data_IF_199660561514
#
_entry.id   IF_199660561514
#
_cell.length_a   1.000
_cell.length_b   1.000
_cell.length_c   1.000
_cell.angle_alpha   90.00
_cell.angle_beta   90.00
_cell.angle_gamma   90.00
#
_symmetry.space_group_name_H-M   'P 1'
#
loop_
_entity.id
_entity.type
_entity.pdbx_description
1 polymer ?
#
# COMPACT_ATOMS: atom_id res chain seq x y z
N UNK A 1 1.26 -7.74 31.80
CA UNK A 1 0.91 -6.78 30.87
C UNK A 1 1.11 -6.03 30.00
N UNK A 2 1.70 -6.56 28.62
CA UNK A 2 2.48 -6.04 27.70
C UNK A 2 1.56 -4.74 27.20
N UNK A 3 2.41 -3.72 27.11
CA UNK A 3 2.46 -2.52 26.31
C UNK A 3 2.18 -2.26 24.87
N UNK A 4 0.26 -1.85 24.85
CA UNK A 4 -0.03 -1.68 23.62
C UNK A 4 1.10 -1.95 22.64
N UNK A 5 1.20 -2.64 21.39
CA UNK A 5 1.86 -2.34 20.16
C UNK A 5 2.01 -1.27 19.49
N UNK A 6 2.94 -0.72 19.33
CA UNK A 6 3.27 0.70 18.53
C UNK A 6 2.96 0.73 17.23
N UNK A 7 2.43 1.20 16.33
CA UNK A 7 2.24 0.99 15.05
C UNK A 7 2.60 2.43 14.77
N UNK A 8 3.40 1.91 13.30
CA UNK A 8 4.93 2.79 13.00
C UNK A 8 4.00 3.52 11.53
N UNK A 9 4.58 4.79 11.04
CA UNK A 9 3.81 5.16 9.79
C UNK A 9 4.61 4.02 8.59
N UNK A 10 4.16 3.88 7.14
CA UNK A 10 4.48 2.85 6.56
C UNK A 10 4.63 4.10 5.13
N UNK A 11 5.76 3.93 4.49
CA UNK A 11 6.35 4.71 3.67
C UNK A 11 6.49 3.33 2.31
N UNK A 12 6.03 3.98 0.73
CA UNK A 12 6.31 3.08 -0.06
C UNK A 12 5.88 3.76 -1.45
N UNK A 13 6.04 3.21 -2.67
CA UNK A 13 5.75 4.13 -3.66
C UNK A 13 5.12 3.70 -4.47
N UNK A 14 3.99 4.31 -5.62
CA UNK A 14 3.14 3.82 -6.16
C UNK A 14 3.83 3.16 -7.36
N UNK A 15 2.31 2.74 -8.14
CA UNK A 15 2.78 1.24 -9.42
C UNK A 15 3.89 2.13 -10.58
N UNK A 16 3.91 3.51 -10.57
CA UNK A 16 4.64 4.30 -11.15
C UNK A 16 6.24 4.02 -10.34
N UNK A 17 6.61 3.57 -9.81
CA UNK A 17 8.09 3.39 -8.80
C UNK A 17 8.98 4.98 -8.46
N UNK A 18 7.86 5.86 -8.79
CA UNK A 18 8.26 7.40 -7.79
C UNK A 18 7.26 7.80 -7.15
N UNK A 19 6.15 7.84 -7.43
CA UNK A 19 5.28 8.58 -5.88
C UNK A 19 5.18 8.09 -5.05
N UNK A 20 5.97 8.64 -4.23
CA UNK A 20 5.86 8.27 -2.81
C UNK A 20 4.78 8.57 -1.81
N UNK A 21 4.00 7.43 -1.19
CA UNK A 21 2.89 7.75 -0.21
C UNK A 21 2.88 7.17 1.35
N UNK A 22 2.51 7.84 1.85
CA UNK A 22 2.38 7.21 3.60
C UNK A 22 1.28 6.89 4.12
N UNK A 23 1.17 5.82 4.57
CA UNK A 23 0.01 5.67 5.87
C UNK A 23 0.48 5.57 6.85
N UNK A 24 -0.33 6.48 7.45
CA UNK A 24 -0.05 7.23 8.81
C UNK A 24 -1.02 6.15 9.69
N UNK A 25 -0.68 5.61 10.98
CA UNK A 25 -1.61 4.86 12.13
C UNK A 25 -2.40 6.38 12.88
N UNK A 26 -3.85 6.54 12.71
CA UNK A 26 -4.63 7.81 13.85
C UNK A 26 -4.45 6.80 14.99
N UNK A 27 -4.24 7.30 15.97
CA UNK A 27 -4.18 6.89 17.72
C UNK A 27 -5.34 8.09 18.29
N UNK A 28 -5.41 9.50 18.00
CA UNK A 28 -5.79 10.26 18.21
C UNK A 28 -6.67 10.86 17.11
N UNK A 29 -8.24 11.15 17.02
CA UNK A 29 -9.07 12.12 16.29
C UNK A 29 -8.41 13.51 16.33
N UNK A 30 -7.37 13.68 17.43
CA UNK A 30 -7.30 15.08 17.57
C UNK A 30 -5.85 15.93 16.24
N UNK A 31 -4.91 14.78 16.48
CA UNK A 31 -4.08 14.81 15.16
C UNK A 31 -4.56 14.97 14.16
N UNK A 32 -5.79 14.82 13.63
CA UNK A 32 -6.65 15.00 11.90
C UNK A 32 -7.30 16.04 12.28
N UNK A 33 -6.76 17.25 10.69
CA UNK A 33 -7.19 18.07 10.92
C UNK A 33 -8.76 18.34 10.29
N UNK A 34 -9.45 19.01 10.98
CA UNK A 34 -11.16 18.94 10.41
C UNK A 34 -11.36 19.22 8.69
N UNK A 35 -10.29 20.07 7.80
CA UNK A 35 -10.85 19.70 6.48
C UNK A 35 -10.55 18.65 5.68
N UNK A 36 -9.39 17.70 6.36
CA UNK A 36 -9.34 16.19 6.29
C UNK A 36 -10.86 15.43 6.71
N UNK A 37 -11.33 15.77 7.72
CA UNK A 37 -12.36 14.78 8.08
C UNK A 37 -13.89 15.46 7.13
N UNK A 38 -13.97 16.92 6.46
CA UNK A 38 -14.60 17.42 5.69
C UNK A 38 -14.19 16.49 4.78
N UNK A 39 -13.15 16.31 4.04
CA UNK A 39 -12.81 15.64 2.23
C UNK A 39 -13.10 14.58 2.71
N UNK A 40 -12.73 13.59 3.84
CA UNK A 40 -13.52 12.39 3.95
C UNK A 40 -14.74 11.74 4.07
N UNK A 41 -15.50 13.04 4.72
CA UNK A 41 -16.89 12.49 5.03
C UNK A 41 -17.41 12.80 3.51
N UNK A 42 -17.19 13.84 2.55
CA UNK A 42 -17.70 14.28 1.30
C UNK A 42 -17.64 13.10 0.73
N UNK A 43 -15.82 12.19 0.84
CA UNK A 43 -15.69 11.29 -0.49
C UNK A 43 -16.45 9.65 -0.10
N UNK A 44 -16.66 9.73 1.36
CA UNK A 44 -17.83 8.53 1.64
C UNK A 44 -19.13 9.12 1.58
N UNK A 45 -19.90 9.87 1.56
CA UNK A 45 -20.94 10.24 1.23
C UNK A 45 -21.33 10.55 -0.40
N UNK A 46 -20.38 10.57 -1.04
CA UNK A 46 -20.18 9.72 -2.05
C UNK A 46 -20.42 8.93 -3.17
N UNK A 47 -19.95 7.99 -2.13
CA UNK A 47 -19.40 6.47 -2.63
C UNK A 47 -20.98 5.99 -1.75
N UNK A 48 -21.71 6.71 -0.94
CA UNK A 48 -23.18 6.09 -0.39
C UNK A 48 -24.18 6.40 -1.49
N UNK A 49 -24.02 7.32 -2.07
CA UNK A 49 -24.77 8.18 -3.26
C UNK A 49 -24.63 7.87 -4.56
N UNK A 50 -23.70 7.27 -4.74
CA UNK A 50 -23.40 6.50 -5.90
C UNK A 50 -24.14 4.87 -5.51
N UNK A 51 -24.61 4.27 -4.48
CA UNK A 51 -24.96 3.30 -3.93
C UNK A 51 -24.84 1.73 -4.38
N UNK A 52 -23.31 1.83 -4.46
CA UNK A 52 -22.89 0.53 -5.06
C UNK A 52 -22.18 -0.33 -4.49
N UNK A 53 -21.41 0.03 -3.28
CA UNK A 53 -20.40 -0.49 -2.26
C UNK A 53 -20.63 -0.29 -0.93
N UNK A 54 -21.54 0.56 -0.54
CA UNK A 54 -21.65 0.84 0.63
C UNK A 54 -23.23 0.03 0.98
N UNK A 55 -23.60 -0.28 2.31
CA UNK A 55 -24.99 -0.80 3.06
C UNK A 55 -25.77 0.75 3.04
N UNK A 56 -25.25 1.90 3.38
CA UNK A 56 -25.76 2.93 3.67
C UNK A 56 -26.44 3.71 2.42
N UNK A 57 -27.63 4.01 2.81
CA UNK A 57 -28.74 4.68 2.16
C UNK A 57 -28.68 6.49 2.28
N UNK A 58 -28.56 6.68 3.19
CA UNK A 58 -28.30 7.82 3.74
C UNK A 58 -27.11 8.83 4.00
N UNK A 59 -26.88 9.99 3.63
CA UNK A 59 -25.31 10.59 3.78
C UNK A 59 -25.31 10.52 5.33
N UNK A 60 -23.82 10.52 5.17
CA UNK A 60 -23.70 11.24 7.30
C UNK A 60 -22.87 12.11 7.11
N UNK A 61 -23.77 13.07 8.79
CA UNK A 61 -23.12 13.96 8.61
C UNK A 61 -21.73 13.97 9.36
N UNK A 62 -20.76 14.66 9.49
CA UNK A 62 -19.57 14.66 9.58
C UNK A 62 -18.92 13.84 11.48
N UNK A 63 -20.08 14.46 12.03
CA UNK A 63 -20.05 13.44 13.41
C UNK A 63 -20.24 12.14 13.37
N UNK A 64 -21.38 11.74 12.97
CA UNK A 64 -21.80 10.54 12.32
C UNK A 64 -20.84 9.45 11.65
N UNK A 65 -20.02 10.90 10.92
CA UNK A 65 -18.72 9.51 10.08
C UNK A 65 -17.98 8.98 10.81
N UNK A 66 -17.27 10.44 11.73
CA UNK A 66 -16.07 10.43 12.45
C UNK A 66 -16.49 9.33 13.73
N UNK A 67 -17.44 8.93 14.07
CA UNK A 67 -18.07 8.21 14.80
C UNK A 67 -17.57 6.50 14.57
N UNK A 68 -18.78 6.62 12.76
CA UNK A 68 -18.47 5.35 12.50
C UNK A 68 -17.01 4.61 11.99
N UNK A 69 -15.68 5.46 11.52
CA UNK A 69 -14.70 5.00 11.46
C UNK A 69 -13.44 5.27 12.46
N UNK A 70 -13.65 6.12 13.50
CA UNK A 70 -12.91 6.00 14.59
C UNK A 70 -12.74 5.60 15.94
N UNK A 71 -14.33 5.58 16.35
CA UNK A 71 -14.85 4.66 17.32
C UNK A 71 -14.37 3.45 17.71
N UNK A 72 -13.58 3.23 18.51
CA UNK A 72 -13.29 1.94 19.11
C UNK A 72 -11.71 1.46 17.75
N UNK A 73 -11.24 1.66 17.37
CA UNK A 73 -10.47 1.57 15.67
C UNK A 73 -9.42 2.15 15.35
N UNK A 74 -8.74 1.25 15.10
CA UNK A 74 -7.42 2.02 14.74
C UNK A 74 -7.46 1.90 13.35
N UNK A 75 -7.01 3.91 12.97
CA UNK A 75 -7.78 4.24 11.11
C UNK A 75 -5.91 4.42 10.80
N UNK A 76 -5.93 3.83 9.18
CA UNK A 76 -4.64 4.06 8.91
C UNK A 76 -5.02 5.29 7.18
N UNK A 77 -4.77 6.33 7.55
CA UNK A 77 -4.99 6.88 6.15
C UNK A 77 -3.64 7.49 5.45
N UNK A 78 -3.91 6.54 4.31
CA UNK A 78 -2.90 7.25 2.96
C UNK A 78 -2.80 8.72 2.80
N UNK A 79 -1.41 9.33 2.42
CA UNK A 79 -0.98 10.55 1.98
C UNK A 79 0.00 10.57 0.92
N UNK A 80 -0.36 11.27 0.32
CA UNK A 80 1.20 11.50 -0.93
C UNK A 80 2.10 12.10 -0.23
N UNK A 81 3.35 11.76 -0.44
CA UNK A 81 4.70 11.79 -0.08
C UNK A 81 4.74 11.75 1.58
N UNK A 82 6.00 12.16 2.08
CA UNK A 82 6.26 11.75 3.68
C UNK A 82 6.03 12.91 4.77
N UNK A 83 4.99 13.61 4.46
CA UNK A 83 4.75 14.77 5.20
C UNK A 83 3.93 14.26 6.12
N UNK A 84 3.44 14.40 7.89
CA UNK A 84 2.92 14.36 7.91
C UNK A 84 1.09 14.77 8.19
N UNK A 85 0.68 14.09 8.67
CA UNK A 85 -0.94 14.39 8.90
C UNK A 85 -0.86 15.69 10.02
N UNK A 86 -0.67 16.82 9.96
CA UNK A 86 -0.76 18.16 10.76
C UNK A 86 -1.85 19.09 10.16
N UNK A 87 -1.86 19.90 11.10
CA UNK A 87 -2.12 21.37 10.68
C UNK A 87 -1.00 22.23 10.04
N UNK A 88 -0.50 21.95 8.87
CA UNK A 88 0.32 22.81 8.06
C UNK A 88 -0.89 23.97 6.78
N UNK A 89 -0.29 24.99 6.78
CA UNK A 89 -1.51 25.66 6.09
C UNK A 89 -1.64 25.62 4.74
N UNK A 90 -2.53 25.26 4.66
CA UNK A 90 -2.28 25.13 2.44
C UNK A 90 -2.50 23.82 2.25
N UNK A 91 -3.40 22.54 2.87
CA UNK A 91 -3.30 21.20 2.14
C UNK A 91 -4.08 21.14 1.17
N UNK A 92 -4.47 20.56 0.36
CA UNK A 92 -5.37 20.06 -0.92
C UNK A 92 -6.03 18.60 -0.97
N UNK A 93 -6.40 18.08 0.22
CA UNK A 93 -6.33 16.75 0.36
C UNK A 93 -7.56 16.05 -0.82
N UNK A 94 -8.26 16.40 -1.46
CA UNK A 94 -8.42 15.79 -3.01
C UNK A 94 -7.14 15.61 -3.82
N UNK A 95 -6.05 15.91 -3.73
CA UNK A 95 -4.61 15.43 -4.14
C UNK A 95 -3.96 14.76 -3.78
N UNK A 96 -3.89 14.96 -2.32
CA UNK A 96 -3.11 14.28 -1.18
C UNK A 96 -4.01 13.27 -0.23
N UNK A 97 -4.70 13.04 -0.14
CA UNK A 97 -5.50 11.78 0.35
C UNK A 97 -5.74 10.86 -0.41
N UNK A 98 -5.28 9.69 -0.63
CA UNK A 98 -5.24 8.87 -1.20
C UNK A 98 -6.40 7.70 -1.22
N UNK A 99 -6.49 7.24 0.44
CA UNK A 99 -7.68 6.15 0.83
C UNK A 99 -7.37 6.67 2.64
N UNK A 100 -8.26 5.74 3.14
CA UNK A 100 -8.34 5.31 4.65
C UNK A 100 -8.87 3.94 4.54
N UNK A 101 -8.26 3.24 5.64
CA UNK A 101 -9.30 2.04 6.08
C UNK A 101 -9.26 2.25 7.80
N UNK A 102 -10.25 1.20 8.38
CA UNK A 102 -10.17 1.44 9.70
C UNK A 102 -10.34 -0.40 9.62
N UNK A 103 -9.58 -0.69 11.23
CA UNK A 103 -9.38 -1.70 11.88
C UNK A 103 -10.43 -2.02 13.49
N UNK A 104 -11.42 -3.18 13.55
CA UNK A 104 -12.12 -2.80 14.32
C UNK A 104 -12.71 -4.61 14.95
N UNK A 105 -13.20 -4.69 16.36
CA UNK A 105 -13.35 -6.09 16.62
C UNK A 105 -14.63 -5.95 15.62
N UNK A 106 -15.08 -7.27 14.80
CA UNK A 106 -16.14 -7.54 14.38
C UNK A 106 -17.51 -7.98 14.79
N UNK A 107 -17.15 -8.41 16.43
CA UNK A 107 -18.23 -8.91 17.14
C UNK A 107 -18.27 -8.19 18.34
N UNK A 108 -19.53 -8.02 19.16
CA UNK A 108 -19.43 -7.42 20.18
C UNK A 108 -18.57 -8.10 21.72
N UNK A 109 -17.96 -7.61 22.69
CA UNK A 109 -17.68 -8.44 23.52
C UNK A 109 -16.76 -9.35 23.53
N UNK A 110 -15.86 -9.75 24.46
CA UNK A 110 -14.53 -10.08 24.26
C UNK A 110 -13.95 -11.46 23.91
N UNK A 111 -15.68 -12.54 23.80
CA UNK A 111 -15.17 -13.75 23.19
C UNK A 111 -14.86 -13.82 21.73
N UNK A 112 -15.30 -12.84 21.37
CA UNK A 112 -15.19 -12.67 19.58
C UNK A 112 -14.15 -11.82 19.16
N UNK A 113 -13.60 -10.72 20.11
CA UNK A 113 -12.73 -9.74 19.67
C UNK A 113 -11.53 -9.77 19.12
N UNK A 114 -10.92 -10.92 19.23
CA UNK A 114 -9.97 -11.65 18.42
C UNK A 114 -10.25 -11.43 17.03
N UNK A 115 -11.28 -11.22 16.24
CA UNK A 115 -11.62 -11.46 14.88
C UNK A 115 -11.40 -9.83 14.43
N UNK A 116 -11.20 -9.42 14.02
CA UNK A 116 -11.53 -7.91 13.37
C UNK A 116 -11.53 -7.93 11.85
N UNK A 117 -12.78 -6.74 11.59
CA UNK A 117 -12.75 -5.95 10.18
C UNK A 117 -12.20 -5.11 9.75
N UNK A 118 -12.67 -4.44 8.69
CA UNK A 118 -11.96 -3.52 8.01
C UNK A 118 -12.94 -2.80 6.90
N UNK A 119 -13.30 -1.36 7.12
CA UNK A 119 -13.83 -0.44 6.15
C UNK A 119 -12.73 -0.04 5.27
N UNK A 120 -12.61 0.19 3.89
CA UNK A 120 -11.94 0.80 2.84
C UNK A 120 -12.90 1.92 2.21
N UNK A 121 -12.07 3.31 1.90
CA UNK A 121 -12.06 4.14 1.26
C UNK A 121 -10.98 4.60 0.70
N UNK A 122 -11.21 4.91 -0.74
CA UNK A 122 -10.15 5.34 -2.20
C UNK A 122 -10.80 6.66 -2.68
N UNK A 123 -10.07 7.41 -2.80
CA UNK A 123 -10.27 8.86 -3.02
C UNK A 123 -10.72 8.68 -4.96
N UNK A 124 -11.83 8.66 -5.38
CA UNK A 124 -11.92 8.64 -6.58
C UNK A 124 -11.87 9.38 -7.59
N UNK A 125 -10.85 10.31 -7.39
CA UNK A 125 -10.02 10.93 -8.57
C UNK A 125 -8.73 10.31 -8.69
N UNK A 126 -8.80 9.26 -7.79
CA UNK A 126 -6.85 8.44 -8.11
C UNK A 126 -6.99 7.22 -8.27
N UNK A 127 -8.09 6.76 -8.65
CA UNK A 127 -8.54 4.91 -8.56
C UNK A 127 -7.11 3.98 -9.58
N UNK A 128 -7.16 3.17 -9.90
CA UNK A 128 -6.16 2.57 -10.95
C UNK A 128 -4.88 2.31 -10.47
N UNK A 129 -4.31 3.56 -9.51
CA UNK A 129 -3.12 3.58 -9.17
C UNK A 129 -2.71 2.29 -8.42
N UNK A 130 -3.29 0.96 -7.92
CA UNK A 130 -2.93 0.25 -7.01
C UNK A 130 -3.16 0.35 -5.63
N UNK A 131 -3.78 1.88 -4.94
CA UNK A 131 -3.99 2.29 -3.43
C UNK A 131 -4.50 1.18 -2.50
N UNK A 132 -5.37 0.41 -3.16
CA UNK A 132 -6.27 -0.29 -2.68
C UNK A 132 -5.65 -1.35 -2.33
N UNK A 133 -4.94 -2.32 -2.89
CA UNK A 133 -3.61 -3.00 -2.88
C UNK A 133 -2.64 -2.72 -1.32
N UNK A 134 -2.03 -1.34 -1.42
CA UNK A 134 -1.58 -0.75 -0.48
C UNK A 134 -1.69 -0.20 1.12
N UNK A 135 -3.13 -0.20 0.72
CA UNK A 135 -4.10 -0.15 1.85
C UNK A 135 -4.21 -1.28 3.11
N UNK A 136 -4.75 -2.45 1.75
CA UNK A 136 -5.21 -3.88 2.46
C UNK A 136 -3.69 -4.53 3.08
N UNK A 137 -2.41 -4.52 2.10
CA UNK A 137 -1.16 -4.99 2.88
C UNK A 137 -1.21 -4.54 4.22
N UNK A 138 -1.18 -3.15 4.23
CA UNK A 138 -1.08 -1.96 6.11
C UNK A 138 -1.89 -2.86 6.49
N UNK A 139 -3.06 -3.07 6.34
CA UNK A 139 -4.25 -3.04 7.25
C UNK A 139 -3.87 -4.56 7.54
N UNK A 140 -3.68 -5.96 6.77
CA UNK A 140 -3.25 -7.07 7.50
C UNK A 140 -2.12 -7.05 8.25
N UNK A 141 -1.08 -5.83 7.93
CA UNK A 141 -0.21 -6.72 8.42
C UNK A 141 -0.05 -5.79 10.29
N UNK A 142 -1.06 -4.59 10.16
CA UNK A 142 -1.27 -3.60 11.78
C UNK A 142 -2.78 -4.82 12.31
N UNK A 143 -3.21 -5.52 11.22
CA UNK A 143 -4.57 -6.07 12.03
C UNK A 143 -3.70 -7.21 12.81
N UNK A 144 -2.44 -8.38 12.20
CA UNK A 144 -1.66 -9.26 12.87
C UNK A 144 -1.26 -9.15 14.12
N UNK A 145 -0.28 -7.30 14.14
CA UNK A 145 0.63 -6.82 14.54
C UNK A 145 -0.07 -6.24 16.40
N UNK A 146 -1.49 -5.89 15.87
CA UNK A 146 -2.55 -5.35 17.30
C UNK A 146 -2.85 -6.69 17.60
N UNK A 147 -2.71 -7.99 17.16
CA UNK A 147 -3.01 -8.79 18.11
C UNK A 147 -4.27 -9.97 17.90
N UNK A 148 -4.86 -9.60 16.80
CA UNK A 148 -5.84 -10.12 15.60
C UNK A 148 -5.58 -11.30 15.22
N UNK A 149 -6.72 -12.50 15.07
CA UNK A 149 -6.53 -13.56 14.83
C UNK A 149 -6.96 -14.06 13.23
N UNK A 150 -8.00 -13.34 13.15
CA UNK A 150 -8.89 -13.31 11.97
C UNK A 150 -9.33 -11.99 11.52
N UNK A 151 -9.63 -12.12 10.41
CA UNK A 151 -9.97 -11.05 9.68
C UNK A 151 -11.60 -11.92 8.68
N UNK A 152 -12.56 -10.94 9.08
CA UNK A 152 -13.84 -11.32 8.07
C UNK A 152 -14.83 -9.80 7.69
N UNK A 153 -14.86 -9.81 6.48
CA UNK A 153 -15.11 -8.65 5.50
C UNK A 153 -16.71 -9.11 5.56
N UNK A 154 -17.81 -8.66 6.04
CA UNK A 154 -19.06 -9.23 6.18
C UNK A 154 -19.97 -9.26 4.83
N UNK A 155 -19.79 -7.67 4.29
CA UNK A 155 -20.57 -7.42 3.37
C UNK A 155 -20.03 -7.01 1.84
N UNK A 156 -19.32 -7.91 1.25
CA UNK A 156 -19.13 -7.53 0.26
C UNK A 156 -19.92 -7.75 -0.92
N UNK A 157 -20.08 -7.09 -1.78
CA UNK A 157 -21.32 -7.12 -2.47
C UNK A 157 -20.53 -7.92 -3.96
N UNK A 158 -21.57 -8.54 -4.70
CA UNK A 158 -21.29 -9.69 -5.50
C UNK A 158 -20.74 -9.05 -7.04
N UNK A 159 -21.33 -7.57 -6.61
CA UNK A 159 -21.29 -6.22 -7.58
C UNK A 159 -20.09 -5.87 -7.59
N UNK A 160 -19.61 -5.74 -6.72
CA UNK A 160 -18.08 -4.90 -6.46
C UNK A 160 -17.01 -6.21 -6.66
N UNK A 161 -17.06 -5.89 -8.47
CA UNK A 161 -15.95 -7.06 -8.90
C UNK A 161 -14.23 -5.92 -8.39
N UNK A 162 -14.36 -4.89 -8.48
CA UNK A 162 -12.86 -4.82 -7.73
C UNK A 162 -12.20 -5.46 -6.25
N UNK A 163 -13.08 -4.95 -5.57
CA UNK A 163 -13.36 -5.41 -4.07
C UNK A 163 -12.65 -7.28 -4.41
N UNK A 164 -14.09 -7.54 -5.08
CA UNK A 164 -13.92 -9.14 -5.17
C UNK A 164 -12.22 -9.57 -5.44
N UNK A 165 -12.06 -8.91 -6.74
CA UNK A 165 -10.82 -9.42 -7.78
C UNK A 165 -9.61 -9.30 -6.52
N UNK A 166 -9.70 -8.42 -5.39
CA UNK A 166 -8.50 -7.85 -4.62
C UNK A 166 -8.58 -8.64 -3.33
N UNK A 167 -9.77 -8.93 -2.75
CA UNK A 167 -9.72 -10.20 -1.65
C UNK A 167 -9.53 -11.34 -2.42
N UNK A 168 -9.67 -11.82 -3.40
CA UNK A 168 -9.20 -13.07 -4.04
C UNK A 168 -7.88 -13.77 -4.78
N UNK A 169 -7.39 -12.06 -4.73
CA UNK A 169 -6.29 -12.04 -5.31
C UNK A 169 -4.88 -13.30 -5.04
N UNK A 170 -3.90 -13.65 -5.01
CA UNK A 170 -3.33 -14.69 -4.44
C UNK A 170 -2.39 -13.88 -3.71
N UNK A 171 -1.93 -12.49 -3.64
CA UNK A 171 -1.45 -11.29 -2.57
C UNK A 171 -2.09 -11.31 -1.08
N UNK A 172 -3.10 -11.91 -1.23
CA UNK A 172 -4.45 -11.64 -0.01
C UNK A 172 -4.80 -12.66 0.52
N UNK A 173 -5.80 -13.69 -0.56
CA UNK A 173 -5.81 -15.04 -0.75
C UNK A 173 -6.89 -14.80 0.40
N UNK A 174 -7.92 -14.02 0.64
CA UNK A 174 -8.97 -14.34 1.22
C UNK A 174 -10.13 -15.25 0.73
N UNK A 175 -10.31 -16.14 1.69
CA UNK A 175 -11.74 -17.11 1.29
C UNK A 175 -13.09 -16.49 1.26
N UNK A 176 -14.00 -17.10 0.27
CA UNK A 176 -15.26 -16.59 0.66
C UNK A 176 -15.88 -18.36 1.21
N UNK A 177 -16.07 -17.41 2.98
CA UNK A 177 -16.87 -18.28 3.85
C UNK A 177 -18.10 -18.66 3.83
N UNK A 178 -19.04 -17.62 3.08
CA UNK A 178 -20.61 -17.41 2.76
C UNK A 178 -20.71 -16.64 2.00
N UNK A 179 -22.24 -16.60 1.74
CA UNK A 179 -22.90 -16.33 0.37
C UNK A 179 -24.82 -16.03 1.04
N UNK A 180 -24.81 -14.62 1.23
CA UNK A 180 -25.99 -14.24 1.30
C UNK A 180 -26.98 -14.00 -0.15
N UNK A 181 -27.97 -14.68 -0.44
CA UNK A 181 -28.95 -14.57 -1.62
C UNK A 181 -29.11 -13.30 -1.61
N UNK A 182 -29.83 -12.42 -2.58
CA UNK A 182 -30.73 -11.33 -2.38
C UNK A 182 -30.78 -10.45 -1.09
N UNK A 183 -29.50 -9.60 -0.75
CA UNK A 183 -29.05 -9.37 0.40
C UNK A 183 -28.69 -7.73 0.53
N UNK A 184 -28.85 -7.30 -0.64
CA UNK A 184 -28.74 -5.70 -0.70
C UNK A 184 -29.59 -5.22 -1.87
N UNK A 185 -30.28 -4.02 -1.79
CA UNK A 185 -31.14 -3.20 -2.81
C UNK A 185 -29.86 -1.91 -3.07
N UNK A 186 -29.17 -2.30 -4.54
CA UNK A 186 -27.96 -1.13 -5.09
C UNK A 186 -29.06 -0.45 -5.83
N UNK A 187 -28.93 1.35 -6.01
CA UNK A 187 -29.16 1.85 -6.45
C UNK A 187 -29.60 1.72 -8.26
N UNK A 188 -28.68 1.14 -9.08
CA UNK A 188 -28.80 0.63 -10.13
C UNK A 188 -29.28 -0.59 -10.77
N UNK A 189 -30.12 -1.50 -9.60
CA UNK A 189 -30.66 -3.00 -9.91
C UNK A 189 -31.95 -2.99 -9.45
N UNK A 190 -32.71 -3.22 -10.77
CA UNK A 190 -33.79 -3.96 -10.71
C UNK A 190 -33.99 -5.23 -9.23
N UNK A 191 -33.30 -5.97 -9.15
CA UNK A 191 -33.69 -6.99 -8.39
C UNK A 191 -32.38 -6.80 -7.18
N UNK A 192 -32.48 -6.88 -6.17
CA UNK A 192 -31.65 -7.25 -5.02
C UNK A 192 -30.43 -8.39 -5.39
N UNK A 193 -29.06 -7.85 -5.04
CA UNK A 193 -28.38 -8.37 -4.89
C UNK A 193 -27.56 -9.24 -4.00
N UNK A 194 -26.92 -9.95 -4.82
CA UNK A 194 -26.30 -11.09 -3.11
C UNK A 194 -25.13 -10.21 -2.42
N UNK A 195 -24.48 -11.36 -1.21
CA UNK A 195 -23.47 -10.46 -0.68
C UNK A 195 -22.36 -11.84 -0.36
N UNK A 196 -21.03 -11.78 -0.10
CA UNK A 196 -19.83 -12.70 0.18
C UNK A 196 -19.43 -12.27 1.33
N UNK A 197 -19.22 -13.00 2.10
CA UNK A 197 -18.88 -13.13 3.37
C UNK A 197 -17.22 -13.43 3.06
N UNK A 198 -16.11 -12.72 3.16
CA UNK A 198 -14.78 -13.67 3.28
C UNK A 198 -13.92 -12.83 4.47
N UNK A 199 -13.30 -14.45 4.78
CA UNK A 199 -12.52 -14.81 5.71
C UNK A 199 -11.11 -15.20 5.43
N UNK A 200 -9.92 -14.78 6.54
CA UNK A 200 -8.90 -14.54 6.42
C UNK A 200 -8.09 -15.11 7.65
N UNK A 201 -7.67 -16.23 8.27
CA UNK A 201 -6.26 -16.40 9.27
C UNK A 201 -5.47 -15.29 8.76
N UNK A 202 -4.85 -14.63 10.47
CA UNK A 202 -3.77 -13.61 10.51
C UNK A 202 -2.78 -13.81 11.20
N UNK A 203 -3.03 -15.65 12.01
CA UNK A 203 -1.87 -15.61 12.72
C UNK A 203 -1.32 -17.33 11.98
N UNK A 204 -1.91 -17.84 10.89
CA UNK A 204 -1.20 -18.86 10.89
C UNK A 204 -0.14 -18.30 9.89
N UNK A 205 0.85 -18.90 10.71
CA UNK A 205 2.05 -19.53 10.09
C UNK A 205 1.31 -20.65 9.27
N UNK A 206 1.80 -20.96 7.92
CA UNK A 206 0.99 -21.81 7.71
C UNK A 206 1.05 -23.16 8.44
N UNK A 207 0.27 -23.38 9.50
CA UNK A 207 0.62 -24.67 10.02
C UNK A 207 -0.10 -25.64 9.07
N UNK A 208 0.51 -26.71 8.67
CA UNK A 208 -0.43 -28.14 7.84
C UNK A 208 -1.44 -28.22 7.96
N UNK A 209 -2.42 -28.02 7.34
CA UNK A 209 -4.11 -28.52 7.61
C UNK A 209 -3.49 -30.06 6.77
N UNK A 210 -3.53 -30.85 7.45
CA UNK A 210 -3.51 -32.37 6.71
C UNK A 210 -4.96 -32.38 6.70
N UNK A 211 -5.67 -32.23 5.42
CA UNK A 211 -6.52 -32.87 4.57
C UNK A 211 -6.77 -32.13 3.48
N UNK A 212 -6.27 -32.58 1.54
CA UNK A 212 -6.43 -32.15 0.65
C UNK A 212 -5.47 -30.85 0.08
N UNK A 213 -4.45 -30.66 0.99
CA UNK A 213 -4.12 -29.13 0.63
C UNK A 213 -2.67 -28.97 0.68
N UNK A 214 -1.71 -30.01 0.45
CA UNK A 214 -0.52 -29.86 0.71
C UNK A 214 0.44 -28.94 -0.45
N UNK A 215 0.96 -27.64 0.50
CA UNK A 215 2.07 -26.63 0.40
C UNK A 215 2.12 -26.03 -1.26
N UNK A 216 2.19 -24.96 -0.99
CA UNK A 216 2.82 -23.95 -2.05
C UNK A 216 3.94 -23.38 -2.07
N UNK A 217 4.62 -23.75 -0.90
CA UNK A 217 6.13 -22.89 -1.00
C UNK A 217 6.91 -24.53 -0.87
N UNK A 218 6.55 -25.64 -0.02
CA UNK A 218 6.61 -27.12 -0.31
C UNK A 218 6.61 -27.77 -1.48
N UNK A 219 5.41 -27.02 -2.46
CA UNK A 219 5.09 -28.28 -3.75
C UNK A 219 5.90 -27.90 -4.64
N UNK A 220 7.42 -26.60 -4.95
CA UNK A 220 8.30 -26.72 -5.90
C UNK A 220 9.12 -28.43 -5.47
N UNK A 221 9.65 -28.04 -4.43
CA UNK A 221 10.62 -29.54 -4.30
C UNK A 221 10.01 -30.77 -4.57
N UNK A 222 8.78 -31.10 -3.53
CA UNK A 222 7.86 -32.18 -3.63
C UNK A 222 7.67 -32.47 -5.19
N UNK A 223 7.25 -31.61 -6.13
CA UNK A 223 6.64 -31.54 -7.58
C UNK A 223 7.67 -31.91 -8.54
N UNK A 224 9.37 -31.42 -7.95
CA UNK A 224 10.50 -31.79 -9.08
C UNK A 224 11.21 -32.99 -8.25
N UNK A 225 10.49 -33.73 -7.47
CA UNK A 225 11.17 -34.57 -6.63
C UNK A 225 9.73 -35.71 -6.97
N UNK A 226 8.67 -35.42 -7.39
CA UNK A 226 7.73 -36.10 -7.86
C UNK A 226 7.81 -36.75 -9.56
N UNK A 227 8.36 -35.29 -10.20
CA UNK A 227 8.75 -35.56 -11.88
C UNK A 227 9.83 -36.47 -12.01
N UNK A 228 10.76 -36.07 -10.99
CA UNK A 228 11.97 -36.75 -11.14
C UNK A 228 12.09 -38.33 -11.20
N UNK A 229 11.40 -39.00 -10.13
CA UNK A 229 10.70 -40.09 -9.44
C UNK A 229 9.97 -40.53 -10.65
N UNK A 230 9.00 -40.11 -11.06
CA UNK A 230 8.48 -40.80 -12.45
C UNK A 230 8.99 -40.99 -13.74
N UNK A 231 10.04 -39.96 -14.23
CA UNK A 231 10.49 -40.45 -15.03
C UNK A 231 11.41 -40.93 -14.60
N UNK A 232 12.52 -41.21 -13.65
CA UNK A 232 13.55 -42.46 -13.90
C UNK A 232 12.54 -43.89 -13.17
N UNK A 233 12.11 -43.79 -12.69
CA UNK A 233 10.86 -45.28 -12.16
C UNK A 233 9.75 -45.78 -13.37
N UNK A 234 9.17 -44.69 -13.77
CA UNK A 234 7.39 -45.14 -14.60
C UNK A 234 6.85 -45.02 -14.12
N UNK A 235 6.54 -45.18 -12.36
CA UNK A 235 5.42 -45.44 -11.53
C UNK A 235 5.55 -44.14 -11.09
N UNK A 236 4.10 -44.37 -10.65
CA UNK A 236 3.58 -42.45 -9.71
C UNK A 236 4.17 -43.32 -8.26
N UNK A 237 4.32 -41.71 -7.62
CA UNK A 237 4.54 -42.01 -6.10
C UNK A 237 3.22 -42.82 -5.31
N UNK A 238 3.34 -43.55 -4.23
CA UNK A 238 2.35 -44.09 -4.04
C UNK A 238 1.03 -43.32 -3.22
N UNK A 239 1.51 -42.12 -2.93
CA UNK A 239 0.30 -41.00 -2.35
C UNK A 239 0.13 -39.82 -3.46
N UNK A 240 0.40 -40.02 -4.60
CA UNK A 240 -0.19 -39.34 -6.02
C UNK A 240 -1.75 -39.86 -6.12
N UNK A 241 -2.42 -38.35 -6.46
CA UNK A 241 -3.96 -38.17 -6.49
C UNK A 241 -3.82 -38.45 -8.11
N UNK A 242 -5.44 -39.05 -8.55
CA UNK A 242 -5.77 -39.00 -9.81
C UNK A 242 -5.46 -37.40 -10.34
N UNK A 243 -5.52 -36.28 -10.13
CA UNK A 243 -4.75 -35.51 -10.48
C UNK A 243 -3.90 -34.59 -10.49
N UNK A 244 -3.00 -35.23 -9.88
CA UNK A 244 -1.39 -34.65 -9.80
C UNK A 244 -0.84 -35.80 -10.48
N UNK A 245 -1.57 -37.27 -11.13
CA UNK A 245 -1.21 -38.21 -12.22
C UNK A 245 -1.55 -37.66 -13.79
N UNK A 246 -2.83 -36.68 -13.92
CA UNK A 246 -2.66 -36.54 -14.98
C UNK A 246 -2.04 -35.23 -15.62
N UNK A 247 -1.45 -34.63 -14.43
CA UNK A 247 -0.81 -33.11 -14.44
C UNK A 247 0.47 -33.30 -14.47
N UNK A 248 1.10 -34.67 -13.99
CA UNK A 248 2.17 -35.44 -14.04
C UNK A 248 2.34 -35.48 -15.44
N UNK A 249 1.64 -36.52 -15.84
CA UNK A 249 1.86 -37.13 -17.61
C UNK A 249 1.97 -35.72 -18.52
N UNK A 250 1.02 -34.78 -18.30
CA UNK A 250 0.92 -33.41 -19.13
C UNK A 250 2.50 -32.74 -18.78
N UNK A 251 2.83 -32.88 -17.78
CA UNK A 251 4.10 -31.97 -17.64
C UNK A 251 5.30 -32.84 -17.84
N UNK A 252 5.18 -34.29 -17.66
CA UNK A 252 6.61 -34.53 -18.02
C UNK A 252 7.13 -34.71 -19.27
N UNK A 253 6.76 -34.61 -20.47
CA UNK A 253 7.15 -34.46 -22.03
C UNK A 253 7.89 -33.11 -21.50
N UNK A 254 8.43 -32.02 -20.81
CA UNK A 254 9.23 -31.14 -20.91
C UNK A 254 10.35 -30.69 -20.06
N UNK A 255 10.76 -32.21 -19.23
CA UNK A 255 11.63 -32.49 -18.39
C UNK A 255 12.05 -33.32 -18.66
N UNK A 256 13.79 -33.58 -18.81
CA UNK A 256 14.66 -34.48 -18.81
C UNK A 256 15.21 -34.53 -17.97
N UNK A 257 16.08 -35.83 -17.76
CA UNK A 257 16.66 -36.16 -16.85
C UNK A 257 18.00 -37.07 -17.77
N UNK A 258 19.17 -36.04 -17.57
CA UNK A 258 20.54 -36.14 -17.45
C UNK A 258 21.16 -36.28 -15.70
N UNK A 259 22.55 -37.22 -15.95
CA UNK A 259 23.55 -37.06 -14.63
C UNK A 259 22.60 -37.38 -13.36
N UNK A 260 21.08 -37.57 -13.58
CA UNK A 260 20.67 -37.83 -12.02
C UNK A 260 20.33 -36.14 -11.61
N UNK A 261 20.00 -35.35 -12.43
CA UNK A 261 19.85 -34.21 -12.38
C UNK A 261 18.51 -33.62 -13.29
N UNK A 262 17.57 -32.94 -13.33
CA UNK A 262 16.33 -32.30 -13.84
C UNK A 262 16.57 -31.00 -14.46
N UNK A 263 15.91 -31.72 -16.12
CA UNK A 263 16.06 -30.53 -16.69
C UNK A 263 14.86 -29.89 -17.45
N UNK A 264 14.96 -28.90 -17.71
CA UNK A 264 13.72 -28.45 -18.47
C UNK A 264 13.82 -27.01 -19.23
N UNK A 265 13.32 -27.19 -20.67
CA UNK A 265 13.75 -26.53 -22.00
C UNK A 265 15.21 -26.10 -21.81
N UNK A 266 16.15 -27.14 -21.28
CA UNK A 266 17.56 -26.87 -21.24
C UNK A 266 18.34 -26.00 -19.83
N UNK A 267 17.69 -25.60 -18.88
CA UNK A 267 17.97 -25.06 -17.73
C UNK A 267 17.61 -26.13 -16.90
N UNK A 268 18.86 -26.34 -15.94
CA UNK A 268 19.62 -26.85 -14.32
C UNK A 268 17.86 -26.69 -13.64
N UNK A 269 17.22 -27.31 -13.52
CA UNK A 269 15.95 -27.46 -12.27
C UNK A 269 16.71 -27.58 -10.81
N UNK A 270 16.49 -26.16 -9.92
CA UNK A 270 16.76 -26.25 -9.02
C UNK A 270 16.09 -26.54 -7.94
N UNK A 271 15.93 -27.78 -6.72
CA UNK A 271 14.80 -28.20 -5.97
C UNK A 271 15.12 -27.63 -5.04
N UNK A 272 16.66 -27.68 -4.39
CA UNK A 272 16.89 -26.96 -2.89
C UNK A 272 16.75 -26.08 -2.76
N UNK A 273 16.07 -25.26 -1.87
CA UNK A 273 16.04 -23.70 -1.17
C UNK A 273 17.69 -23.23 -0.90
N UNK A 274 18.14 -23.96 -0.07
CA UNK A 274 19.76 -23.60 -0.12
C UNK A 274 20.53 -23.19 -0.98
N UNK A 275 20.30 -24.38 -1.63
CA UNK A 275 21.05 -23.98 -3.40
C UNK A 275 21.00 -22.66 -4.07
N UNK A 276 19.32 -22.69 -4.09
CA UNK A 276 18.94 -21.55 -5.29
C UNK A 276 19.07 -19.93 -4.67
N UNK A 277 19.57 -20.02 -3.21
CA UNK A 277 19.82 -18.80 -2.50
C UNK A 277 21.49 -18.88 -2.75
N UNK A 278 22.43 -19.82 -2.67
CA UNK A 278 23.72 -19.89 -3.34
C UNK A 278 23.79 -19.25 -4.54
N UNK A 279 23.23 -20.13 -5.21
CA UNK A 279 23.25 -19.86 -7.20
C UNK A 279 22.94 -18.18 -7.13
N UNK A 280 21.96 -17.69 -6.67
CA UNK A 280 21.66 -16.08 -6.53
C UNK A 280 22.98 -15.33 -5.84
N UNK A 281 22.92 -15.71 -4.98
CA UNK A 281 24.83 -15.13 -4.52
C UNK A 281 25.74 -14.98 -4.89
N UNK A 282 26.03 -16.52 -5.70
CA UNK A 282 27.42 -16.41 -6.39
C UNK A 282 27.25 -15.48 -7.79
N UNK A 283 26.34 -15.79 -8.36
CA UNK A 283 25.72 -14.30 -9.66
C UNK A 283 25.50 -13.54 -9.04
N UNK A 284 24.91 -12.92 -8.43
CA UNK A 284 25.14 -11.42 -7.83
C UNK A 284 26.35 -11.15 -7.37
N UNK A 285 27.48 -11.46 -6.37
CA UNK A 285 28.69 -11.38 -6.21
C UNK A 285 29.40 -11.28 -7.52
N UNK A 286 29.49 -12.27 -8.30
CA UNK A 286 30.19 -12.54 -9.17
C UNK A 286 30.19 -11.41 -10.58
N UNK A 287 28.97 -10.86 -10.48
CA UNK A 287 28.61 -9.81 -11.44
C UNK A 287 28.49 -8.44 -11.09
N UNK A 288 29.23 -7.89 -10.24
CA UNK A 288 29.32 -6.72 -9.75
C UNK A 288 27.80 -6.40 -8.71
N UNK A 289 27.48 -6.80 -7.47
CA UNK A 289 26.37 -6.66 -7.00
C UNK A 289 25.31 -6.24 -8.24
N UNK A 290 24.97 -6.84 -9.12
CA UNK A 290 24.06 -6.20 -10.05
C UNK A 290 22.20 -6.40 -8.95
N UNK A 291 21.55 -5.55 -9.56
CA UNK A 291 20.45 -5.28 -9.22
C UNK A 291 19.45 -6.91 -9.53
N UNK A 292 18.14 -6.35 -9.12
CA UNK A 292 17.22 -7.60 -8.70
C UNK A 292 16.36 -8.53 -10.22
N UNK A 293 16.25 -7.57 -11.06
CA UNK A 293 15.82 -8.06 -12.51
C UNK A 293 17.35 -8.28 -13.32
N UNK A 294 18.31 -7.82 -13.41
CA UNK A 294 19.62 -8.14 -13.59
C UNK A 294 20.11 -9.35 -13.06
N UNK A 295 19.71 -10.00 -12.09
CA UNK A 295 20.29 -11.06 -11.29
C UNK A 295 19.53 -12.40 -11.64
N UNK A 296 18.10 -11.91 -11.61
CA UNK A 296 16.69 -12.80 -12.10
C UNK A 296 17.34 -12.98 -13.92
N UNK A 297 17.35 -12.33 -14.55
CA UNK A 297 17.88 -12.79 -16.20
C UNK A 297 19.00 -13.43 -16.06
N UNK A 298 20.46 -13.06 -15.18
CA UNK A 298 21.09 -14.33 -15.45
C UNK A 298 21.11 -15.49 -14.59
N UNK A 299 20.08 -15.52 -13.23
CA UNK A 299 19.76 -17.10 -12.72
C UNK A 299 18.82 -17.78 -13.58
N UNK A 300 18.16 -17.19 -14.68
CA UNK A 300 17.23 -17.34 -15.30
C UNK A 300 17.34 -18.05 -16.95
N UNK A 301 19.28 -17.86 -16.80
CA UNK A 301 19.79 -18.57 -18.71
C UNK A 301 20.26 -19.76 -17.71
N UNK A 302 20.50 -19.99 -17.27
CA UNK A 302 21.13 -21.38 -16.79
C UNK A 302 20.12 -22.49 -15.24
N UNK A 303 19.08 -21.74 -14.73
CA UNK A 303 18.51 -22.29 -14.16
C UNK A 303 17.30 -22.02 -14.10
N UNK A 304 16.18 -23.17 -13.44
CA UNK A 304 14.90 -22.85 -13.50
C UNK A 304 14.34 -23.49 -11.52
N UNK A 305 13.04 -23.13 -11.34
CA UNK A 305 13.05 -23.00 -10.00
C UNK A 305 11.27 -21.93 -9.84
N UNK A 306 10.43 -22.23 -9.40
CA UNK A 306 9.02 -21.31 -9.35
C UNK A 306 9.77 -20.00 -8.48
N UNK A 307 9.29 -18.73 -8.93
CA UNK A 307 9.41 -17.50 -7.96
C UNK A 307 11.43 -17.27 -8.04
N UNK A 308 12.06 -17.23 -8.80
CA UNK A 308 13.62 -17.03 -9.28
C UNK A 308 13.29 -15.51 -8.58
N UNK A 309 12.65 -14.47 -9.20
CA UNK A 309 12.69 -13.25 -8.38
C UNK A 309 12.74 -13.31 -6.94
N UNK A 310 11.70 -14.28 -5.96
CA UNK A 310 11.76 -13.76 -4.77
C UNK A 310 12.61 -14.22 -4.40
N UNK A 311 13.48 -15.32 -4.82
CA UNK A 311 14.65 -15.59 -4.19
C UNK A 311 16.14 -14.71 -4.39
N UNK A 312 16.13 -14.42 -4.88
CA UNK A 312 16.87 -12.81 -5.73
C UNK A 312 16.86 -12.06 -5.36
N UNK A 313 15.64 -11.53 -5.04
CA UNK A 313 15.31 -10.23 -4.32
C UNK A 313 15.49 -10.26 -2.70
N UNK A 314 15.29 -11.59 -2.15
CA UNK A 314 15.63 -11.98 -0.29
C UNK A 314 17.56 -12.00 -0.54
N UNK A 315 18.19 -12.62 -1.31
CA UNK A 315 19.59 -12.52 -1.74
C UNK A 315 20.49 -11.23 -1.05
N UNK A 316 19.65 -10.26 -2.18
CA UNK A 316 20.12 -8.82 -2.55
C UNK A 316 19.81 -7.65 -1.36
N UNK A 317 18.83 -8.17 -0.76
CA UNK A 317 18.10 -7.69 0.65
C UNK A 317 19.14 -8.11 1.65
N UNK A 318 19.69 -8.98 1.74
CA UNK A 318 20.42 -9.65 2.66
C UNK A 318 22.02 -9.46 2.40
N UNK A 319 21.83 -8.70 1.32
CA UNK A 319 23.82 -8.69 0.64
C UNK A 319 24.56 -7.26 1.63
N UNK A 320 25.28 -7.32 2.15
CA UNK A 320 26.00 -6.33 2.89
C UNK A 320 26.53 -5.67 2.19
N UNK A 321 27.17 -5.66 1.05
CA UNK A 321 27.96 -4.62 0.27
C UNK A 321 26.80 -4.12 -0.19
N UNK A 322 25.75 -4.59 -0.55
CA UNK A 322 24.34 -3.72 -1.29
C UNK A 322 24.33 -2.51 -0.15
N UNK A 323 23.88 -2.87 0.90
CA UNK A 323 23.42 -2.25 2.26
C UNK A 323 24.22 -1.01 2.20
N UNK A 324 25.62 -1.43 1.79
CA UNK A 324 26.42 -0.02 2.42
C UNK A 324 26.68 0.94 1.61
N UNK A 325 26.93 0.14 0.39
CA UNK A 325 25.96 1.35 -0.97
C UNK A 325 25.27 1.86 -0.91
N UNK A 326 24.12 1.09 -0.62
CA UNK A 326 22.64 1.92 -0.46
C UNK A 326 22.78 3.55 0.55
N UNK A 327 23.54 3.10 1.27
CA UNK A 327 23.59 4.29 2.46
C UNK A 327 24.65 5.14 2.32
N UNK A 328 25.81 5.04 1.43
CA UNK A 328 26.55 5.74 0.68
C UNK A 328 25.95 6.95 -0.28
N UNK A 329 25.36 6.04 -1.56
CA UNK A 329 24.11 6.84 -2.29
C UNK A 329 23.15 7.79 -1.39
N UNK A 330 22.92 7.20 -0.22
CA UNK A 330 21.61 8.07 -0.08
C UNK A 330 22.43 9.78 0.81
N UNK A 331 23.35 9.04 1.27
CA UNK A 331 23.99 10.31 1.48
C UNK A 331 24.57 11.58 0.66
N UNK A 332 25.10 10.89 -0.67
CA UNK A 332 25.51 11.84 -1.20
C UNK A 332 24.39 12.49 -2.51
N UNK A 333 23.30 11.73 -1.98
CA UNK A 333 21.87 12.97 -2.54
C UNK A 333 21.47 13.65 -1.76
N UNK A 334 21.38 13.22 -0.18
CA UNK A 334 21.31 14.32 0.73
C UNK A 334 21.87 15.62 0.81
N UNK A 335 23.09 15.67 0.81
CA UNK A 335 24.39 16.57 0.79
C UNK A 335 23.94 17.46 -0.27
N UNK A 336 23.45 17.74 -1.51
CA UNK A 336 23.44 18.87 -2.61
C UNK A 336 21.83 19.42 -2.18
N UNK A 337 20.71 18.48 -1.78
CA UNK A 337 19.36 18.77 -1.59
C UNK A 337 18.95 20.05 -0.73
N UNK A 338 19.79 19.42 0.60
CA UNK A 338 20.34 20.37 1.69
C UNK A 338 20.73 21.59 1.58
N UNK A 339 22.08 21.61 0.27
CA UNK A 339 22.89 23.09 -0.01
C UNK A 339 21.65 23.56 -0.71
N UNK A 340 20.99 23.22 -1.32
CA UNK A 340 19.97 23.86 -1.96
C UNK A 340 18.79 24.26 -1.59
N UNK A 341 18.14 23.56 -0.24
CA UNK A 341 17.20 23.80 0.37
C UNK A 341 17.77 25.56 1.27
N UNK A 342 18.93 25.17 1.70
CA UNK A 342 19.65 26.69 2.15
C UNK A 342 19.82 27.57 1.57
N UNK A 343 20.38 27.33 0.22
CA UNK A 343 20.04 28.46 -0.72
C UNK A 343 18.63 29.54 -0.80
N UNK A 344 17.93 28.42 -1.29
CA UNK A 344 16.40 29.11 -0.93
C UNK A 344 15.79 29.86 -0.07
N UNK A 345 16.21 29.26 1.18
CA UNK A 345 15.54 30.39 2.60
C UNK A 345 16.48 31.56 2.46
N UNK A 346 17.88 31.62 2.00
CA UNK A 346 18.57 32.68 1.88
C UNK A 346 17.87 34.08 0.78
N UNK A 347 17.80 32.73 -0.10
CA UNK A 347 17.00 33.92 -0.99
C UNK A 347 15.75 34.53 -0.95
N UNK A 348 14.65 33.74 -0.05
CA UNK A 348 13.73 33.95 0.72
C UNK A 348 13.90 35.48 1.34
N UNK A 349 14.41 35.12 2.14
CA UNK A 349 15.30 36.01 3.28
C UNK A 349 15.86 37.42 2.73
N UNK A 350 16.64 37.47 1.52
CA UNK A 350 16.84 38.93 0.43
C UNK A 350 15.92 39.75 -0.10
N UNK A 351 15.00 38.18 -0.51
CA UNK A 351 13.58 38.99 -1.20
C UNK A 351 12.47 39.74 -0.42
N UNK A 352 12.80 39.41 0.33
CA UNK A 352 11.99 39.96 1.78
C UNK A 352 11.81 41.04 2.38
N UNK A 353 13.56 41.19 2.87
CA UNK A 353 14.30 42.48 2.64
C UNK A 353 13.97 43.78 1.76
N UNK A 354 13.93 43.13 0.40
CA UNK A 354 13.96 43.99 -0.87
C UNK A 354 12.37 44.42 -0.97
N UNK A 355 11.37 43.78 -0.50
CA UNK A 355 9.79 43.86 -0.57
C UNK A 355 9.86 45.17 0.60
N UNK A 356 10.58 44.87 1.98
CA UNK A 356 10.21 45.97 3.16
C UNK A 356 10.60 47.44 2.32
N UNK A 357 12.19 47.10 1.66
CA UNK A 357 12.69 48.52 1.64
C UNK A 357 11.95 48.94 0.15
N UNK A 358 10.85 48.54 -0.40
CA UNK A 358 10.07 49.05 -1.43
C UNK A 358 8.99 49.66 -1.17
N UNK A 359 8.03 48.92 0.32
CA UNK A 359 7.07 49.42 0.79
C UNK A 359 7.30 50.89 1.49
N UNK A 360 8.76 51.17 2.31
CA UNK A 360 9.29 52.19 3.00
C UNK A 360 9.49 53.32 1.89
N UNK A 361 9.80 53.20 0.66
CA UNK A 361 9.70 54.07 -0.63
C UNK A 361 8.34 54.29 -1.09
N UNK A 362 7.88 53.76 -1.35
CA UNK A 362 6.04 53.97 -1.65
C UNK A 362 5.48 54.68 -0.73
N UNK A 363 5.60 54.72 0.51
CA UNK A 363 5.21 55.32 2.06
C UNK A 363 6.02 56.68 2.35
N UNK A 364 7.05 57.10 1.41
CA UNK A 364 7.85 58.06 1.81
C UNK A 364 7.32 59.39 0.45
N UNK A 365 7.02 58.84 -0.83
CA UNK A 365 6.56 59.33 -2.16
C UNK A 365 5.27 59.58 -1.74
N UNK A 366 4.17 58.68 -1.12
CA UNK A 366 2.71 58.81 -0.53
C UNK A 366 3.04 60.35 -0.01
N UNK A 367 4.10 60.49 1.50
CA UNK A 367 3.84 61.47 2.58
C UNK A 367 4.44 62.74 1.59
N UNK A 368 5.10 62.31 0.34
CA UNK A 368 5.47 63.89 -0.38
C UNK A 368 4.53 64.77 -1.51
N UNK A 369 3.34 63.58 -1.74
CA UNK A 369 2.34 64.09 -2.77
C UNK A 369 1.11 64.71 -1.77
N UNK A 370 1.04 64.38 -0.72
CA UNK A 370 0.20 64.72 0.37
C UNK A 370 0.94 65.92 1.33
N UNK A 371 1.77 66.57 1.45
CA UNK A 371 2.48 67.57 1.71
C UNK A 371 2.31 68.69 0.55
N UNK A 372 2.32 68.52 -1.17
CA UNK A 372 2.24 68.93 -1.96
C UNK A 372 0.52 69.52 -2.22
N UNK A 373 -0.33 68.60 -1.95
CA UNK A 373 -1.86 68.84 -2.25
C UNK A 373 -2.05 69.84 -0.61
N UNK A 374 -1.66 69.68 0.49
CA UNK A 374 -1.97 70.55 1.24
C UNK A 374 -1.97 72.17 1.76
N UNK A 375 -0.64 72.18 0.47
CA UNK A 375 -0.20 73.62 -0.34
C UNK A 375 -0.92 74.19 -1.21
N UNK A 376 -1.31 73.48 -1.86
CA UNK A 376 -2.27 73.93 -2.89
C UNK A 376 -3.80 74.17 -2.08
N UNK A 377 -4.05 73.51 -1.25
CA UNK A 377 -5.60 74.12 -0.64
C UNK A 377 -5.48 75.17 0.13
N UNK A 378 -4.72 75.66 0.76
CA UNK A 378 -4.20 76.37 1.20
C UNK A 378 -3.88 77.88 0.78
N UNK A 379 -3.39 77.53 -0.75
CA UNK A 379 -3.38 78.91 -1.40
C UNK A 379 -4.60 79.43 -2.03
N UNK A 380 -6.39 78.18 -2.56
CA UNK A 380 -7.03 78.70 -3.27
C UNK A 380 -7.85 79.26 -2.36
N UNK A 381 -7.75 78.94 -0.75
CA UNK A 381 -8.91 79.62 0.39
C UNK A 381 -8.67 80.61 0.37
N UNK A 382 -7.76 81.49 -0.06
CA UNK A 382 -7.31 83.01 0.41
C UNK A 382 -7.87 83.93 -0.58
N UNK A 383 -8.16 83.25 -1.71
CA UNK A 383 -9.07 84.18 -3.31
C UNK A 383 -10.41 83.94 -2.67
N UNK A 384 -11.28 83.61 -2.83
CA UNK A 384 -12.49 83.83 -2.45
C UNK A 384 -13.41 84.34 -1.35
N UNK A 385 -12.40 84.99 -0.43
CA UNK A 385 -13.38 85.79 0.79
C UNK A 385 -12.77 87.02 0.94
N UNK A 386 -12.54 88.13 -0.37
CA UNK A 386 -12.87 89.30 -0.64
C UNK A 386 -12.88 89.38 -2.17
#
# INVERSE_FOLDING_TARGET
MDSPPILFSYTTTLKDNTTKVTIYPILSIDIVPNSLFEFLCDEYNLEIERGETLPHFETLSMKQFIRHWFDKSVVGIMILGENPITNHKHRIWEQECLGIFNIKPNFPGKRCSHICSGEFLVNAGIRGKGIGKILTNVFLFWSSHLGYESCILNQVFETNVSARKLWESGAFNFKRVGKIAKSVYLKNYDDPVDTIIYGKNLKEEEEPQDKQGATNIDNSSVRFDKIKHYLQTGKYHKDATRQEKSRLRSSSSHYSIMDNKLYMKGKEVISNPAKQLEICQILHEKNGHCGINRCTSLVSEHYHWMRIKDSVTFCIKNCKLCKINEKQVAARIIQPVLKRARLNENLQQVIQQAQQNLTYADAAATALKDYKQTDMTTHVQSYLDE
#
